data_IF_327868232532
#
_entry.id   IF_327868232532
#
_cell.length_a   1.000
_cell.length_b   1.000
_cell.length_c   1.000
_cell.angle_alpha   90.00
_cell.angle_beta   90.00
_cell.angle_gamma   90.00
#
_symmetry.space_group_name_H-M   'P 1'
#
loop_
_entity.id
_entity.type
_entity.pdbx_description
1 polymer ?
#
# COMPACT_ATOMS: atom_id res chain seq x y z
N UNK A 1 -7.92 11.55 3.50
CA UNK A 1 -8.51 10.61 4.27
C UNK A 1 -7.62 10.97 5.52
N UNK A 2 -6.19 10.86 5.43
CA UNK A 2 -5.58 10.69 6.96
C UNK A 2 -5.60 11.83 7.87
N UNK A 3 -6.03 13.05 8.00
CA UNK A 3 -6.37 14.02 8.94
C UNK A 3 -8.09 13.55 9.57
N UNK A 4 -8.84 12.36 9.21
CA UNK A 4 -10.25 12.34 9.29
C UNK A 4 -10.19 11.59 10.30
N UNK A 5 -9.86 11.83 11.48
CA UNK A 5 -9.71 10.77 12.89
C UNK A 5 -11.00 9.82 12.85
N UNK A 6 -12.52 10.42 11.94
CA UNK A 6 -13.77 9.57 11.94
C UNK A 6 -13.88 8.75 11.42
N UNK A 7 -13.08 8.20 10.39
CA UNK A 7 -12.88 7.25 9.51
C UNK A 7 -11.55 6.08 9.85
N UNK A 8 -11.51 5.97 11.03
CA UNK A 8 -10.43 5.03 12.29
C UNK A 8 -10.70 3.87 11.60
N UNK A 9 -12.11 3.24 11.89
CA UNK A 9 -12.31 1.73 11.36
C UNK A 9 -12.28 1.47 9.90
N UNK A 10 -12.57 2.18 9.12
CA UNK A 10 -12.07 2.28 7.92
C UNK A 10 -10.40 1.75 7.51
N UNK A 11 -9.70 3.07 8.20
CA UNK A 11 -8.35 2.79 8.13
C UNK A 11 -7.74 1.59 8.59
N UNK A 12 -8.37 1.01 10.09
CA UNK A 12 -7.96 -0.28 10.68
C UNK A 12 -8.01 -1.68 9.40
N UNK A 13 -9.05 -1.34 8.91
CA UNK A 13 -9.23 -2.73 7.97
C UNK A 13 -8.51 -2.83 7.19
N UNK A 14 -8.26 -1.59 6.20
CA UNK A 14 -7.47 -1.17 5.50
C UNK A 14 -5.87 -1.71 5.22
N UNK A 15 -5.62 -0.77 6.88
CA UNK A 15 -3.65 -1.19 7.16
C UNK A 15 -3.73 -2.64 7.66
N UNK A 16 -4.80 -3.75 8.28
CA UNK A 16 -4.85 -4.35 8.84
C UNK A 16 -4.81 -5.09 10.32
N UNK A 17 -5.14 -3.53 11.02
CA UNK A 17 -4.87 -3.45 12.20
C UNK A 17 -6.00 -4.17 12.94
N UNK A 18 -7.28 -4.09 11.48
CA UNK A 18 -8.80 -4.71 11.88
C UNK A 18 -8.19 -6.01 10.75
N UNK A 19 -8.99 -7.09 11.46
CA UNK A 19 -9.14 -8.44 10.57
C UNK A 19 -10.23 -8.24 9.63
N UNK A 20 -11.13 -7.26 10.04
CA UNK A 20 -12.80 -7.05 8.60
C UNK A 20 -11.89 -5.68 7.81
N UNK A 21 -11.81 -6.34 6.50
CA UNK A 21 -11.51 -4.94 5.23
C UNK A 21 -13.37 -4.51 4.92
N UNK A 22 -12.93 -3.28 4.87
CA UNK A 22 -13.93 -2.31 4.66
C UNK A 22 -14.37 -2.29 3.10
N UNK A 23 -13.81 -2.38 2.10
CA UNK A 23 -13.65 -2.31 0.64
C UNK A 23 -12.81 -3.87 -0.17
N UNK A 24 -13.46 -3.75 -1.21
CA UNK A 24 -12.63 -4.94 -2.02
C UNK A 24 -12.36 -4.15 -3.35
N UNK A 25 -10.71 -4.66 -4.02
CA UNK A 25 -10.54 -3.88 -5.14
C UNK A 25 -9.94 -2.60 -4.62
N UNK A 26 -9.61 -1.94 -3.45
CA UNK A 26 -8.20 -0.71 -2.95
C UNK A 26 -7.04 -1.74 -2.58
N UNK A 27 -6.46 -2.36 -3.25
CA UNK A 27 -4.86 -3.18 -2.78
C UNK A 27 -5.23 -3.70 -2.08
N UNK A 28 -3.95 -4.72 -1.71
CA UNK A 28 -3.79 -5.45 -0.36
C UNK A 28 -3.16 -4.53 0.78
N UNK A 29 -3.10 -5.54 1.89
CA UNK A 29 -2.57 -4.72 3.01
C UNK A 29 -1.31 -4.56 2.83
N UNK A 30 -0.61 -5.14 2.27
CA UNK A 30 0.92 -5.13 2.17
C UNK A 30 1.53 -3.84 1.33
N UNK A 31 0.76 -2.96 0.36
CA UNK A 31 0.78 -2.56 -0.54
C UNK A 31 0.16 -1.22 0.39
N UNK A 32 -1.01 -1.39 1.38
CA UNK A 32 -1.23 0.11 2.21
C UNK A 32 -0.57 0.52 2.36
N UNK A 33 0.06 -0.89 3.60
CA UNK A 33 1.19 -0.36 4.76
C UNK A 33 2.30 0.30 4.03
N UNK A 34 2.67 -0.19 2.75
CA UNK A 34 3.70 -0.04 2.19
C UNK A 34 4.02 1.41 2.20
N UNK A 35 2.61 1.88 1.17
CA UNK A 35 2.19 3.57 0.48
C UNK A 35 2.29 4.52 2.22
N UNK A 36 1.99 3.82 3.19
CA UNK A 36 2.11 4.78 4.23
C UNK A 36 3.09 4.87 4.93
N UNK A 37 4.26 3.73 5.06
CA UNK A 37 5.62 3.98 5.12
C UNK A 37 6.39 4.96 4.54
N UNK A 38 6.57 5.06 3.34
CA UNK A 38 6.64 6.05 2.32
C UNK A 38 6.35 7.41 2.88
N UNK A 39 4.81 7.71 2.85
CA UNK A 39 4.47 9.00 3.38
C UNK A 39 4.89 9.23 4.32
N UNK A 40 4.91 8.36 5.54
CA UNK A 40 5.83 8.78 7.07
C UNK A 40 6.79 8.84 6.62
N UNK A 41 8.06 8.44 6.21
CA UNK A 41 9.35 8.38 6.16
C UNK A 41 9.57 10.26 5.13
N UNK A 42 8.57 10.28 4.24
CA UNK A 42 8.45 11.71 3.69
C UNK A 42 8.35 13.03 4.59
N UNK A 43 7.20 12.80 5.66
CA UNK A 43 6.70 13.69 6.44
C UNK A 43 7.93 13.86 7.64
N UNK A 44 8.94 12.98 7.89
CA UNK A 44 10.12 12.96 8.88
C UNK A 44 11.07 13.84 8.04
N UNK A 45 11.03 13.00 6.76
CA UNK A 45 12.31 14.15 5.94
C UNK A 45 12.06 15.46 5.76
N UNK A 46 11.11 16.00 5.20
CA UNK A 46 10.22 17.24 5.50
C UNK A 46 10.15 18.05 6.59
N UNK A 47 10.31 17.56 7.51
CA UNK A 47 9.87 17.90 9.19
C UNK A 47 8.47 18.18 9.29
N UNK A 48 7.63 18.17 8.80
CA UNK A 48 6.18 18.20 8.53
C UNK A 48 5.26 17.48 9.89
N UNK A 49 4.06 18.14 10.18
CA UNK A 49 3.26 17.68 11.59
C UNK A 49 2.56 16.49 10.73
N UNK A 50 2.44 15.63 11.11
CA UNK A 50 1.65 14.27 10.99
C UNK A 50 0.20 14.37 11.15
N UNK A 51 -0.66 13.89 9.71
CA UNK A 51 -1.71 13.77 10.02
C UNK A 51 -2.23 12.80 11.20
N UNK A 52 -3.40 13.17 11.84
CA UNK A 52 -4.57 12.21 12.30
C UNK A 52 -4.18 11.01 12.58
N UNK A 53 -4.57 10.38 11.60
CA UNK A 53 -4.39 8.56 11.09
C UNK A 53 -2.93 8.42 10.96
N UNK A 54 -1.99 9.41 10.81
CA UNK A 54 -0.84 8.60 10.27
C UNK A 54 0.07 8.26 11.18
N UNK A 55 -0.24 9.38 12.20
CA UNK A 55 0.13 9.54 14.21
C UNK A 55 -0.19 8.32 14.77
N UNK A 56 -1.29 8.07 14.39
CA UNK A 56 -2.16 6.39 15.08
C UNK A 56 -1.32 5.38 14.53
N UNK A 57 -1.34 5.47 13.11
CA UNK A 57 -0.59 4.81 13.01
C UNK A 57 0.99 4.11 13.15
N UNK A 58 1.75 5.52 12.91
CA UNK A 58 3.33 5.12 13.98
C UNK A 58 2.93 4.73 14.96
N UNK A 59 1.89 4.90 15.86
CA UNK A 59 1.87 4.52 17.30
C UNK A 59 1.45 3.26 17.66
N UNK A 60 1.21 2.39 15.83
CA UNK A 60 0.20 1.03 16.25
C UNK A 60 1.34 -0.01 15.66
N UNK A 61 2.05 0.35 14.36
CA UNK A 61 2.86 -0.64 13.68
C UNK A 61 4.09 -0.42 14.50
N UNK A 62 4.53 -1.57 14.62
CA UNK A 62 6.20 -1.77 14.99
C UNK A 62 6.60 -1.96 14.07
N UNK A 63 7.99 -1.49 13.70
CA UNK A 63 8.34 -1.02 12.54
C UNK A 63 9.09 -2.58 11.75
N UNK A 64 8.51 -3.46 11.45
CA UNK A 64 9.56 -4.36 10.64
C UNK A 64 9.24 -4.34 9.42
N UNK A 65 10.99 -3.57 9.34
CA UNK A 65 11.54 -3.67 7.74
C UNK A 65 10.78 -2.17 6.92
N UNK A 66 11.71 -2.08 6.57
CA UNK A 66 11.65 -0.66 5.15
C UNK A 66 10.29 -1.21 3.99
N UNK A 67 9.59 -0.64 4.05
CA UNK A 67 8.39 -1.22 2.23
C UNK A 67 9.84 -1.66 1.56
N UNK A 68 9.66 -2.75 0.98
CA UNK A 68 9.75 -3.24 -0.23
C UNK A 68 9.81 -2.78 -1.43
N UNK A 69 10.74 -2.06 -2.31
CA UNK A 69 10.23 -1.85 -3.63
C UNK A 69 9.81 -2.97 -4.59
N UNK A 70 10.43 -3.94 -4.55
CA UNK A 70 9.72 -5.06 -5.21
C UNK A 70 8.31 -5.43 -5.24
N UNK A 71 7.17 -4.90 -4.06
CA UNK A 71 5.81 -5.13 -3.93
C UNK A 71 5.46 -3.77 -4.94
N UNK A 72 6.20 -3.05 -5.11
CA UNK A 72 5.78 -1.97 -6.48
C UNK A 72 5.79 -2.03 -7.72
N UNK A 73 6.79 -3.24 -8.13
CA UNK A 73 7.18 -3.99 -9.56
C UNK A 73 6.78 -5.23 -9.56
N UNK A 74 6.06 -6.35 -8.67
CA UNK A 74 5.76 -7.18 -8.78
C UNK A 74 4.53 -7.71 -9.79
N UNK A 75 5.22 -8.53 -10.97
CA UNK A 75 3.54 -9.27 -11.61
C UNK A 75 3.01 -10.30 -10.66
N UNK A 76 1.81 -9.82 -9.89
CA UNK A 76 1.03 -11.10 -9.89
C UNK A 76 0.63 -12.47 -10.14
N UNK A 77 1.03 -12.94 -10.05
CA UNK A 77 1.04 -14.49 -11.12
C UNK A 77 -0.32 -15.12 -10.49
N UNK A 78 -0.92 -15.06 -8.90
CA UNK A 78 -2.36 -15.29 -9.03
C UNK A 78 -3.19 -13.85 -9.05
N UNK A 79 -3.47 -14.35 -10.52
CA UNK A 79 -4.51 -13.20 -11.17
C UNK A 79 -5.83 -13.95 -11.48
N UNK A 80 -6.99 -13.36 -11.92
CA UNK A 80 -7.92 -13.89 -12.96
C UNK A 80 -8.28 -13.51 -14.18
N UNK A 81 -6.86 -12.97 -14.78
CA UNK A 81 -6.85 -13.09 -16.45
C UNK A 81 -7.04 -14.37 -17.00
N UNK A 82 -8.05 -14.52 -17.96
CA UNK A 82 -7.94 -15.63 -18.96
C UNK A 82 -6.16 -16.27 -19.68
N UNK A 83 -6.21 -17.27 -19.74
CA UNK A 83 -4.65 -17.29 -20.19
C UNK A 83 -4.32 -17.24 -21.33
N UNK A 84 -5.17 -16.94 -22.21
CA UNK A 84 -4.84 -16.41 -23.88
C UNK A 84 -4.66 -14.73 -23.95
N UNK A 85 -5.01 -13.94 -22.51
CA UNK A 85 -4.36 -12.80 -22.80
C UNK A 85 -3.13 -12.34 -21.60
N UNK A 86 -2.89 -13.94 -21.35
CA UNK A 86 -1.16 -13.52 -20.35
C UNK A 86 -0.21 -12.96 -21.36
N UNK A 87 0.01 -13.26 -22.25
CA UNK A 87 1.47 -12.96 -23.27
C UNK A 87 1.43 -11.39 -23.53
N UNK A 88 0.30 -10.89 -23.49
CA UNK A 88 0.42 -9.71 -23.76
C UNK A 88 -0.28 -8.51 -22.56
N UNK A 89 -0.56 -9.16 -21.23
CA UNK A 89 -0.43 -8.58 -20.17
C UNK A 89 1.01 -8.23 -19.63
N UNK A 90 1.37 -9.89 -20.07
CA UNK A 90 3.30 -9.82 -19.53
C UNK A 90 4.10 -8.83 -20.24
N UNK A 91 3.90 -8.69 -21.73
CA UNK A 91 4.76 -7.69 -22.56
C UNK A 91 4.17 -6.35 -21.96
N UNK A 92 2.90 -5.86 -21.66
CA UNK A 92 2.99 -4.65 -21.26
C UNK A 92 3.28 -4.55 -19.88
N UNK A 93 3.62 -5.26 -18.68
CA UNK A 93 4.29 -4.75 -17.62
C UNK A 93 5.49 -5.23 -17.48
N UNK A 94 6.28 -5.24 -18.62
CA UNK A 94 7.69 -5.45 -18.94
C UNK A 94 8.01 -4.33 -19.52
N UNK A 95 7.70 -3.84 -20.34
CA UNK A 95 7.13 -2.57 -21.65
C UNK A 95 7.35 -1.40 -20.19
N UNK A 96 6.25 -1.18 -19.15
CA UNK A 96 6.65 -0.40 -18.12
C UNK A 96 7.50 -0.67 -17.18
N UNK A 97 7.83 -1.64 -16.82
CA UNK A 97 8.71 -1.76 -15.65
C UNK A 97 10.10 -1.82 -16.03
N UNK A 98 10.47 -1.64 -17.19
CA UNK A 98 11.91 -1.18 -17.38
C UNK A 98 11.90 0.45 -18.12
N UNK A 99 12.03 1.12 -16.90
CA UNK A 99 12.10 2.29 -16.93
C UNK A 99 13.78 2.89 -15.92
N UNK A 100 14.75 3.72 -16.92
CA UNK A 100 16.09 3.75 -16.62
C UNK A 100 15.81 4.84 -15.11
#
# INVERSE_FOLDING_TARGET
MLEKMHLKNDFDGLTGISDVKPFECIGTKEEINCALQMTLNKYHQENLSLPALLKYYEEKVSFASDPSSDLLIEFNEENNIPQKFLAYVQEMYHYVSTTD
#
